data_IF_995517772704
#
_entry.id   IF_995517772704
#
_cell.length_a   1.000
_cell.length_b   1.000
_cell.length_c   1.000
_cell.angle_alpha   90.00
_cell.angle_beta   90.00
_cell.angle_gamma   90.00
#
_symmetry.space_group_name_H-M   'P 1'
#
loop_
_entity.id
_entity.type
_entity.pdbx_description
1 polymer ?
#
# COMPACT_ATOMS: atom_id res chain seq x y z
N UNK A 1 -7.86 -2.73 -23.26
CA UNK A 1 -7.69 -1.57 -22.72
C UNK A 1 -8.06 -1.08 -21.36
N UNK A 2 -7.34 -0.58 -19.87
CA UNK A 2 -7.56 -0.25 -18.94
C UNK A 2 -9.36 0.32 -18.80
N UNK A 3 -10.45 -0.33 -18.10
CA UNK A 3 -11.42 0.20 -17.37
C UNK A 3 -11.22 1.28 -16.26
N UNK A 4 -11.73 2.50 -16.66
CA UNK A 4 -11.66 3.75 -15.38
C UNK A 4 -12.65 3.60 -15.34
N UNK A 5 -13.83 3.00 -14.89
CA UNK A 5 -15.58 2.48 -14.32
C UNK A 5 -15.09 1.32 -13.59
N UNK A 6 -13.82 0.88 -13.75
CA UNK A 6 -13.30 -0.22 -12.23
C UNK A 6 -12.25 -0.25 -11.50
N UNK A 7 -12.71 -0.13 -10.08
CA UNK A 7 -11.53 -0.12 -9.10
C UNK A 7 -10.97 -2.42 -8.65
N UNK A 8 -10.10 -2.43 -8.48
CA UNK A 8 -9.83 -3.55 -8.48
C UNK A 8 -9.46 -4.11 -6.80
N UNK A 9 -9.66 -4.45 -5.76
CA UNK A 9 -9.19 -4.84 -4.37
C UNK A 9 -8.34 -5.98 -4.53
N UNK A 10 -7.04 -6.36 -4.67
CA UNK A 10 -6.35 -7.20 -4.42
C UNK A 10 -5.61 -7.54 -3.33
N UNK A 11 -5.90 -8.73 -2.98
CA UNK A 11 -5.32 -9.06 -1.35
C UNK A 11 -4.58 -10.22 -1.14
N UNK A 12 -3.66 -10.84 -1.13
CA UNK A 12 -3.02 -12.18 -0.72
C UNK A 12 -3.36 -12.77 0.27
N UNK A 13 -4.25 -13.80 0.70
CA UNK A 13 -4.82 -14.41 1.65
C UNK A 13 -4.26 -15.61 1.96
N UNK A 14 -3.98 -15.81 3.31
CA UNK A 14 -3.42 -16.75 4.29
C UNK A 14 -4.51 -17.67 5.37
N UNK A 15 -5.55 -16.35 5.76
CA UNK A 15 -6.39 -16.19 6.43
C UNK A 15 -7.68 -15.63 6.26
N UNK A 16 -8.53 -16.87 5.97
CA UNK A 16 -9.83 -16.69 5.55
C UNK A 16 -10.53 -15.93 6.59
N UNK A 17 -10.82 -15.75 7.79
CA UNK A 17 -11.49 -14.78 8.85
C UNK A 17 -11.08 -13.41 8.63
N UNK A 18 -9.71 -13.38 8.28
CA UNK A 18 -9.48 -11.65 8.11
C UNK A 18 -9.87 -11.04 7.11
N UNK A 19 -9.42 -12.16 6.15
CA UNK A 19 -9.97 -11.54 4.63
C UNK A 19 -11.36 -11.56 4.55
N UNK A 20 -12.21 -12.79 4.99
CA UNK A 20 -13.76 -11.99 4.76
C UNK A 20 -14.75 -10.91 5.72
N UNK A 21 -13.86 -10.55 6.83
CA UNK A 21 -14.25 -9.41 7.54
C UNK A 21 -13.26 -8.20 6.77
N UNK A 22 -12.09 -8.38 6.12
CA UNK A 22 -12.10 -7.03 5.23
C UNK A 22 -12.90 -6.87 4.05
N UNK A 23 -13.11 -8.11 3.62
CA UNK A 23 -14.06 -7.76 2.25
C UNK A 23 -15.23 -7.23 2.55
N UNK A 24 -15.82 -7.33 4.31
CA UNK A 24 -17.27 -6.98 4.35
C UNK A 24 -17.23 -5.61 4.42
N UNK A 25 -15.89 -4.74 5.10
CA UNK A 25 -15.86 -3.12 4.49
C UNK A 25 -15.47 -2.71 2.91
N UNK A 26 -14.96 -3.18 2.52
CA UNK A 26 -14.82 -3.25 1.44
C UNK A 26 -16.29 -3.20 0.40
N UNK A 27 -17.22 -3.96 0.50
CA UNK A 27 -18.64 -4.21 -0.08
C UNK A 27 -19.63 -3.02 0.74
N UNK A 28 -19.08 -1.98 1.90
CA UNK A 28 -19.59 -1.07 2.33
C UNK A 28 -19.22 0.02 1.95
N UNK A 29 -17.98 0.32 0.81
CA UNK A 29 -17.77 1.26 0.16
C UNK A 29 -18.68 2.27 -0.59
N UNK A 30 -19.13 3.30 -0.46
CA UNK A 30 -19.62 4.41 -1.58
C UNK A 30 -18.52 4.61 -2.97
N UNK A 31 -19.66 3.93 -3.96
CA UNK A 31 -18.62 3.84 -5.37
C UNK A 31 -19.34 5.02 -5.96
N UNK A 32 -18.43 5.77 -7.16
CA UNK A 32 -19.02 6.90 -7.28
C UNK A 32 -20.12 5.97 -8.56
N UNK A 33 -21.01 6.88 -9.16
CA UNK A 33 -22.44 6.58 -10.26
C UNK A 33 -21.33 5.80 -11.58
N UNK A 34 -21.97 4.68 -11.49
CA UNK A 34 -21.16 3.52 -12.38
C UNK A 34 -20.15 3.34 -12.64
N UNK A 35 -19.16 3.52 -11.10
CA UNK A 35 -18.27 2.76 -11.01
C UNK A 35 -18.43 1.37 -10.81
N UNK A 36 -17.83 0.08 -11.04
CA UNK A 36 -17.87 -0.99 -10.20
C UNK A 36 -16.50 -1.55 -9.21
N UNK A 37 -16.48 -2.61 -8.14
CA UNK A 37 -15.63 -3.10 -7.68
C UNK A 37 -15.69 -4.53 -8.15
N UNK A 38 -14.13 -5.53 -8.18
CA UNK A 38 -13.81 -6.68 -8.24
C UNK A 38 -12.98 -6.90 -7.19
N UNK A 39 -13.18 -8.02 -6.10
CA UNK A 39 -12.48 -8.28 -5.39
C UNK A 39 -11.76 -9.25 -5.62
N UNK A 40 -10.47 -9.19 -5.53
CA UNK A 40 -9.40 -10.97 -6.46
C UNK A 40 -8.28 -10.82 -5.05
N UNK A 41 -8.77 -12.13 -4.02
CA UNK A 41 -8.34 -12.79 -3.05
C UNK A 41 -7.23 -13.76 -4.24
N UNK A 42 -5.89 -13.38 -3.67
CA UNK A 42 -4.98 -14.26 -4.01
C UNK A 42 -4.59 -15.71 -3.06
N UNK A 43 -5.05 -16.56 -3.20
CA UNK A 43 -4.38 -18.21 -2.34
C UNK A 43 -3.27 -18.65 -2.81
N UNK A 44 -2.42 -19.13 -1.60
CA UNK A 44 -1.43 -19.95 -2.06
C UNK A 44 -0.09 -19.27 -2.81
N UNK A 45 -0.11 -17.71 -2.72
CA UNK A 45 0.72 -16.81 -3.08
C UNK A 45 2.48 -17.35 -3.01
N UNK A 46 2.98 -17.35 -3.84
CA UNK A 46 4.86 -18.09 -3.44
C UNK A 46 5.52 -16.67 -2.48
N UNK A 47 4.78 -15.45 -2.95
CA UNK A 47 5.49 -14.18 -1.91
C UNK A 47 4.25 -12.67 -2.31
N UNK A 48 4.41 -12.25 -1.81
CA UNK A 48 3.90 -10.46 -2.35
C UNK A 48 4.14 -10.01 -3.07
N UNK A 49 4.94 -9.87 -4.33
CA UNK A 49 5.00 -9.55 -4.89
C UNK A 49 4.41 -10.30 -6.10
N UNK A 50 4.52 -11.50 -6.05
CA UNK A 50 4.00 -12.81 -7.29
C UNK A 50 2.62 -12.85 -7.05
N UNK A 51 1.98 -12.96 -5.87
CA UNK A 51 0.65 -13.06 -6.19
C UNK A 51 0.20 -11.43 -6.64
N UNK A 52 0.64 -10.16 -6.01
CA UNK A 52 0.22 -8.84 -6.78
C UNK A 52 0.32 -8.94 -8.36
N UNK A 53 1.37 -9.31 -8.93
CA UNK A 53 1.54 -9.62 -10.40
C UNK A 53 0.38 -10.67 -11.33
N UNK A 54 0.20 -11.77 -10.37
CA UNK A 54 -1.05 -12.59 -11.06
C UNK A 54 -2.24 -11.82 -10.75
N UNK A 55 -2.59 -11.31 -9.71
CA UNK A 55 -3.66 -10.49 -10.16
C UNK A 55 -4.22 -9.25 -10.57
N UNK A 56 -2.93 -8.75 -11.12
CA UNK A 56 -2.73 -7.02 -11.57
C UNK A 56 -3.04 -7.57 -13.30
N UNK A 57 -2.39 -8.48 -13.42
CA UNK A 57 -2.57 -8.94 -14.75
C UNK A 57 -3.82 -9.76 -15.12
N UNK A 58 -4.77 -10.77 -14.41
CA UNK A 58 -5.67 -10.86 -14.10
C UNK A 58 -6.99 -9.88 -14.53
N UNK A 59 -7.23 -8.86 -13.88
CA UNK A 59 -7.86 -7.30 -14.22
C UNK A 59 -7.54 -5.97 -15.16
N UNK A 60 -8.53 -5.81 -15.80
CA UNK A 60 -8.92 -4.70 -16.47
C UNK A 60 -9.06 -3.50 -16.05
N UNK A 61 -9.19 -3.50 -14.52
CA UNK A 61 -9.37 -2.30 -13.59
C UNK A 61 -8.03 -1.96 -13.94
N UNK A 62 -8.51 0.09 -13.96
CA UNK A 62 -7.35 0.97 -14.38
C UNK A 62 -6.59 0.92 -12.71
N UNK A 63 -7.80 1.08 -12.05
CA UNK A 63 -7.43 1.37 -10.67
C UNK A 63 -7.18 -0.07 -9.86
N UNK A 64 -5.96 -0.16 -9.06
CA UNK A 64 -6.14 -1.67 -8.38
C UNK A 64 -5.81 -0.74 -6.87
N UNK A 65 -6.06 -1.60 -6.07
CA UNK A 65 -5.82 -1.46 -4.63
C UNK A 65 -5.14 -2.67 -3.69
N UNK A 66 -4.07 -2.80 -3.39
CA UNK A 66 -3.73 -3.68 -3.10
C UNK A 66 -3.49 -3.63 -1.54
N UNK A 67 -4.25 -4.56 -1.06
CA UNK A 67 -4.03 -4.45 1.18
C UNK A 67 -3.87 -5.58 1.30
N UNK A 68 -3.11 -5.82 2.80
CA UNK A 68 -3.09 -6.65 3.65
C UNK A 68 -4.97 -7.01 3.67
N UNK A 69 -4.85 -8.38 4.48
CA UNK A 69 -6.24 -9.47 4.59
C UNK A 69 -6.52 -8.39 5.79
N UNK A 70 -5.68 -8.41 6.77
CA UNK A 70 -5.51 -7.55 8.15
C UNK A 70 -5.94 -6.22 8.33
N UNK A 71 -6.43 -5.45 6.51
CA UNK A 71 -6.51 -3.74 6.58
C UNK A 71 -8.52 -3.73 6.66
N UNK A 72 -8.61 -3.06 7.23
CA UNK A 72 -10.12 -2.81 7.12
C UNK A 72 -10.36 -1.19 6.94
N UNK A 73 -10.81 -0.99 5.27
CA UNK A 73 -10.88 0.38 4.62
C UNK A 73 -12.65 0.78 5.60
N UNK A 74 -12.38 1.90 6.41
CA UNK A 74 -13.58 2.09 7.56
C UNK A 74 -13.84 3.84 6.45
N UNK A 75 -13.00 4.62 6.08
CA UNK A 75 -13.50 5.79 5.38
C UNK A 75 -14.20 4.90 3.98
N UNK A 76 -15.73 5.05 4.13
CA UNK A 76 -16.41 4.79 3.18
C UNK A 76 -16.73 5.57 1.98
N UNK A 77 -15.81 6.93 1.56
CA UNK A 77 -16.12 7.65 0.30
C UNK A 77 -14.51 7.38 0.24
N UNK A 78 -13.71 6.37 0.22
CA UNK A 78 -12.72 5.85 -0.10
C UNK A 78 -11.99 5.96 -1.45
N UNK A 79 -13.10 5.53 -2.21
CA UNK A 79 -13.05 5.32 -3.92
C UNK A 79 -12.91 6.77 -4.51
N UNK A 80 -14.13 7.40 -3.86
CA UNK A 80 -13.57 9.11 -4.29
C UNK A 80 -12.73 9.97 -4.01
N UNK A 81 -12.15 9.68 -3.01
CA UNK A 81 -11.26 10.20 -2.11
C UNK A 81 -9.84 10.26 -3.11
N UNK A 82 -9.37 8.86 -3.62
CA UNK A 82 -8.57 8.17 -3.84
C UNK A 82 -8.66 8.93 -5.46
N UNK A 83 -9.78 8.69 -6.32
CA UNK A 83 -9.95 8.94 -7.28
C UNK A 83 -9.51 10.68 -8.12
N UNK A 84 -10.20 11.72 -6.84
CA UNK A 84 -9.61 12.79 -6.60
C UNK A 84 -7.99 12.69 -6.56
N UNK A 85 -7.45 12.41 -5.95
CA UNK A 85 -6.00 12.21 -5.79
C UNK A 85 -5.31 12.05 -7.09
N UNK A 86 -6.26 10.97 -7.84
CA UNK A 86 -5.39 10.65 -9.14
C UNK A 86 -6.08 11.33 -10.35
N UNK A 87 -6.81 11.94 -9.75
CA UNK A 87 -7.13 13.34 -11.27
C UNK A 87 -5.61 14.16 -11.47
N UNK A 88 -4.70 14.22 -10.51
CA UNK A 88 -3.12 14.54 -10.95
C UNK A 88 -2.04 12.87 -11.76
N UNK A 89 -2.25 13.37 -12.70
CA UNK A 89 -1.95 11.74 -13.46
C UNK A 89 -0.38 11.64 -13.55
N UNK A 90 0.56 12.85 -12.83
CA UNK A 90 2.00 12.52 -12.08
C UNK A 90 1.95 11.72 -11.14
N UNK A 91 0.79 11.27 -9.83
CA UNK A 91 0.66 10.42 -9.06
C UNK A 91 0.79 9.10 -9.54
N UNK A 92 1.55 8.24 -9.29
CA UNK A 92 1.09 6.82 -9.85
C UNK A 92 0.76 5.53 -8.72
N UNK A 93 1.04 6.53 -7.74
CA UNK A 93 0.86 5.67 -6.45
C UNK A 93 0.36 5.78 -5.20
N UNK A 94 -0.91 5.66 -4.26
CA UNK A 94 -1.06 6.58 -3.24
C UNK A 94 -1.06 5.30 -2.14
N UNK A 95 -0.39 5.66 -1.06
CA UNK A 95 -0.49 4.90 0.35
C UNK A 95 -1.17 5.68 1.50
N UNK A 96 -1.59 4.70 2.49
CA UNK A 96 -1.71 5.30 3.48
C UNK A 96 -1.05 5.92 4.87
N UNK A 97 0.09 5.41 4.58
CA UNK A 97 1.77 6.14 5.55
C UNK A 97 2.55 5.89 5.27
N UNK A 98 3.80 6.38 5.35
CA UNK A 98 4.84 6.35 4.47
C UNK A 98 6.21 7.96 4.87
N UNK A 99 7.21 7.29 4.40
CA UNK A 99 8.36 8.59 4.73
C UNK A 99 9.02 9.08 3.55
N UNK A 100 8.77 10.69 3.63
CA UNK A 100 9.39 11.82 2.50
C UNK A 100 10.58 11.27 2.26
N UNK A 101 11.13 10.83 3.12
CA UNK A 101 12.91 10.41 2.70
C UNK A 101 12.98 8.68 3.29
N UNK A 102 13.33 8.25 2.62
CA UNK A 102 13.67 6.80 2.46
C UNK A 102 15.20 6.79 3.47
N UNK A 103 16.04 6.42 4.33
CA UNK A 103 17.15 6.09 5.05
C UNK A 103 17.52 4.93 4.57
N UNK A 104 19.01 4.82 4.65
CA UNK A 104 19.91 4.04 4.27
C UNK A 104 20.11 2.89 4.25
N UNK A 105 18.94 2.57 5.37
CA UNK A 105 18.62 1.02 5.94
C UNK A 105 17.54 0.54 4.53
N UNK A 106 16.93 1.74 3.75
CA UNK A 106 15.56 0.75 3.05
C UNK A 106 14.45 0.53 3.93
N UNK A 107 14.52 0.68 5.54
CA UNK A 107 13.25 0.68 6.37
C UNK A 107 12.47 1.94 6.31
N UNK A 108 11.22 2.20 5.90
CA UNK A 108 10.35 3.72 5.71
C UNK A 108 10.84 3.81 7.29
N UNK A 109 9.80 3.41 8.08
CA UNK A 109 9.57 3.66 9.44
C UNK A 109 10.95 4.17 10.63
N UNK A 110 11.76 3.90 10.07
CA UNK A 110 13.56 4.65 10.18
C UNK A 110 13.59 5.68 10.02
N UNK A 111 12.54 6.12 8.94
CA UNK A 111 12.58 7.43 8.40
C UNK A 111 12.05 8.61 9.17
N UNK A 112 12.61 9.88 9.28
CA UNK A 112 12.42 10.88 10.09
C UNK A 112 11.08 11.64 9.99
N UNK A 113 10.76 11.67 8.80
CA UNK A 113 10.01 12.43 7.65
C UNK A 113 8.28 11.32 7.51
N UNK A 114 7.78 10.85 8.61
CA UNK A 114 6.56 10.47 8.00
C UNK A 114 5.06 10.64 8.25
N UNK A 115 4.91 10.60 7.67
CA UNK A 115 3.28 10.82 7.29
C UNK A 115 2.00 10.07 7.12
N UNK A 116 0.78 10.57 7.25
CA UNK A 116 -0.31 9.64 6.88
C UNK A 116 -0.78 9.27 8.28
N UNK A 117 -1.45 8.25 8.53
CA UNK A 117 -2.29 7.93 9.84
C UNK A 117 -2.97 6.20 9.47
N UNK A 118 -2.45 5.27 10.32
CA UNK A 118 -3.82 4.11 10.36
C UNK A 118 -3.88 3.89 11.88
N UNK A 119 -4.69 3.20 12.41
CA UNK A 119 -5.31 3.03 13.63
C UNK A 119 -4.68 1.04 13.63
N UNK A 120 -3.93 1.43 14.74
CA UNK A 120 -3.60 -0.41 15.18
C UNK A 120 -4.79 -0.72 15.74
N UNK A 121 -5.04 -1.78 15.69
CA UNK A 121 -6.26 -2.59 16.41
C UNK A 121 -5.35 -4.03 16.74
N UNK A 122 -4.22 -3.92 17.91
CA UNK A 122 -3.55 -5.21 18.46
C UNK A 122 -4.08 -5.81 18.85
N UNK A 123 -5.60 -5.78 19.72
CA UNK A 123 -5.93 -6.35 20.73
C UNK A 123 -7.74 -5.55 20.33
N UNK A 124 -8.52 -6.41 21.13
CA UNK A 124 -9.54 -5.96 21.03
C UNK A 124 -10.20 -4.80 22.32
N UNK A 125 -9.35 -4.18 22.90
CA UNK A 125 -9.48 -3.40 23.78
C UNK A 125 -8.33 -2.13 23.27
N UNK A 126 -7.61 -2.36 22.43
CA UNK A 126 -6.29 -1.41 23.01
C UNK A 126 -6.40 -0.99 21.04
N UNK A 127 -6.76 0.46 20.61
CA UNK A 127 -6.53 0.87 19.53
C UNK A 127 -5.43 1.63 19.89
N UNK A 128 -4.15 2.24 18.80
CA UNK A 128 -3.36 2.81 18.75
C UNK A 128 -3.34 3.68 17.69
N UNK A 129 -3.44 4.97 17.84
CA UNK A 129 -3.25 5.85 16.19
C UNK A 129 -1.49 5.90 15.99
N UNK A 130 -1.42 5.71 14.82
CA UNK A 130 -0.21 6.01 14.59
C UNK A 130 0.02 8.02 14.64
N UNK A 131 1.33 7.98 15.68
CA UNK A 131 1.29 9.62 15.66
C UNK A 131 2.06 10.09 14.68
N UNK A 132 1.58 10.12 13.27
CA UNK A 132 3.10 10.77 12.25
C UNK A 132 2.15 12.28 11.45
N UNK A 133 3.10 12.49 11.02
CA UNK A 133 2.47 13.92 10.53
C UNK A 133 1.50 13.87 9.63
N UNK A 134 0.76 15.03 9.64
CA UNK A 134 -0.40 15.18 8.41
C UNK A 134 0.17 16.32 7.58
N UNK A 135 -0.25 15.60 6.22
CA UNK A 135 0.35 16.24 5.24
C UNK A 135 -0.36 17.96 5.55
N UNK A 136 -0.14 19.19 4.80
CA UNK A 136 -0.54 20.48 5.00
C UNK A 136 -1.45 20.77 4.16
N UNK A 137 -1.52 19.69 2.81
CA UNK A 137 -2.07 20.09 1.69
C UNK A 137 -3.15 18.28 1.67
N UNK A 138 -3.56 18.43 0.20
CA UNK A 138 -4.45 16.98 0.04
C UNK A 138 -3.75 16.28 0.50
N UNK A 139 -2.41 15.86 -0.17
CA UNK A 139 -1.09 14.94 -0.15
C UNK A 139 0.03 15.90 -0.10
N UNK A 140 0.88 14.58 0.34
CA UNK A 140 2.38 14.81 0.62
C UNK A 140 2.89 13.59 -0.15
N UNK A 141 3.94 14.03 -0.91
CA UNK A 141 5.13 12.91 -1.62
C UNK A 141 6.20 12.43 -0.81
N UNK A 142 6.21 11.10 -1.46
CA UNK A 142 7.11 10.15 -0.48
C UNK A 142 7.88 9.66 -0.96
N UNK A 143 9.01 8.92 -0.59
CA UNK A 143 9.77 8.29 -1.33
C UNK A 143 9.62 6.80 -0.90
N UNK A 144 8.85 6.31 -0.28
CA UNK A 144 8.20 5.14 0.54
C UNK A 144 6.88 5.31 0.97
N UNK A 145 5.99 3.98 0.83
CA UNK A 145 4.56 3.89 1.84
C UNK A 145 4.45 2.66 2.23
N UNK A 146 4.07 2.37 3.38
CA UNK A 146 3.67 0.74 4.10
C UNK A 146 2.74 0.16 2.46
N UNK A 147 3.20 -1.26 2.73
CA UNK A 147 2.08 -2.64 2.08
C UNK A 147 0.67 -2.76 2.39
N UNK A 148 0.76 -2.07 3.56
CA UNK A 148 -0.33 -2.68 4.06
C UNK A 148 -1.92 -2.06 3.50
N UNK A 149 -1.24 -0.58 2.68
CA UNK A 149 -2.48 -0.17 1.50
C UNK A 149 -1.27 0.34 0.62
N UNK A 150 -1.36 0.02 -0.94
CA UNK A 150 -0.84 0.62 -2.10
C UNK A 150 -1.95 0.77 -3.09
N UNK A 151 -2.43 2.06 -3.38
CA UNK A 151 -3.17 1.88 -4.32
C UNK A 151 -2.60 2.50 -5.62
N UNK A 152 -3.06 1.90 -6.95
CA UNK A 152 -2.36 2.96 -8.19
C UNK A 152 -3.54 2.89 -9.16
N UNK A 153 -2.74 3.86 -10.36
CA UNK A 153 -3.64 3.91 -11.53
C UNK A 153 -2.94 3.52 -12.68
N UNK A 154 -1.10 2.69 -12.67
CA UNK A 154 -0.66 2.32 -13.67
C UNK A 154 0.10 0.92 -13.10
N UNK A 155 -0.09 -0.35 -14.32
CA UNK A 155 0.45 -0.92 -13.76
C UNK A 155 1.94 -1.42 -14.07
N UNK A 156 2.68 -1.36 -12.87
CA UNK A 156 3.70 -1.49 -12.54
C UNK A 156 4.49 -2.82 -12.03
N UNK A 157 4.80 -4.03 -13.16
CA UNK A 157 5.28 -4.60 -12.16
C UNK A 157 6.03 -4.76 -11.19
N UNK A 158 5.23 -5.96 -10.41
CA UNK A 158 6.09 -5.99 -8.64
C UNK A 158 7.54 -6.86 -9.03
N UNK A 159 8.51 -6.13 -8.38
CA UNK A 159 9.81 -7.08 -8.39
C UNK A 159 9.84 -8.34 -7.64
N UNK A 160 8.98 -9.29 -8.32
CA UNK A 160 8.85 -11.15 -7.78
C UNK A 160 10.17 -11.50 -7.84
N UNK A 161 11.07 -10.77 -9.10
CA UNK A 161 12.19 -11.39 -9.57
C UNK A 161 13.41 -10.90 -8.37
N UNK A 162 13.13 -10.24 -7.38
CA UNK A 162 13.88 -10.07 -6.15
C UNK A 162 13.57 -10.16 -4.81
N UNK A 163 12.26 -9.79 -4.89
CA UNK A 163 11.88 -10.18 -3.39
C UNK A 163 10.68 -11.41 -3.55
N UNK A 164 11.03 -12.86 -3.52
CA UNK A 164 10.35 -13.70 -3.26
C UNK A 164 9.59 -14.00 -1.61
N UNK A 165 9.62 -13.04 -0.80
CA UNK A 165 9.43 -13.04 0.32
C UNK A 165 7.75 -12.05 0.54
N UNK A 166 7.76 -11.63 1.74
CA UNK A 166 6.42 -10.75 2.29
C UNK A 166 7.32 -9.62 2.67
N UNK A 167 8.26 -9.25 2.43
CA UNK A 167 8.94 -7.80 2.87
C UNK A 167 9.44 -7.12 1.98
N UNK A 168 9.66 -5.90 1.64
CA UNK A 168 10.58 -4.35 0.66
C UNK A 168 9.93 -4.90 -0.66
N UNK A 169 8.89 -5.44 -0.90
CA UNK A 169 7.95 -5.93 -1.94
C UNK A 169 7.46 -3.99 -2.33
N UNK A 170 6.97 -3.57 -1.43
CA UNK A 170 6.03 -2.27 -0.92
C UNK A 170 7.13 -0.90 -1.52
N UNK A 171 8.39 -1.17 -1.08
CA UNK A 171 9.51 0.12 -0.82
C UNK A 171 9.90 -0.70 -1.73
N UNK A 172 9.86 -1.29 -2.43
CA UNK A 172 10.52 -1.43 -3.92
C UNK A 172 9.54 -1.05 -4.89
N UNK A 173 8.49 -1.11 -4.37
CA UNK A 173 7.39 -0.95 -5.73
C UNK A 173 7.77 0.81 -5.78
N UNK A 174 7.63 1.32 -4.72
CA UNK A 174 7.24 2.77 -4.65
C UNK A 174 8.70 3.18 -5.76
N UNK A 175 9.92 2.88 -5.21
CA UNK A 175 10.82 3.19 -5.81
C UNK A 175 10.57 3.17 -7.74
N UNK A 176 10.14 1.84 -8.06
CA UNK A 176 10.02 1.49 -9.48
C UNK A 176 8.62 2.59 -9.68
N UNK A 177 8.07 2.91 -9.23
CA UNK A 177 7.01 3.74 -9.68
C UNK A 177 8.10 5.45 -9.96
N UNK A 178 8.56 5.64 -8.92
CA UNK A 178 9.63 7.12 -8.55
C UNK A 178 10.99 7.06 -10.21
N UNK A 179 11.22 5.72 -10.44
CA UNK A 179 12.27 4.90 -11.69
C UNK A 179 11.15 5.49 -12.97
N UNK A 180 9.52 5.77 -13.05
CA UNK A 180 9.02 6.00 -14.14
C UNK A 180 8.70 7.20 -14.24
N UNK A 181 9.33 8.01 -13.52
CA UNK A 181 8.25 9.68 -12.87
C UNK A 181 7.64 9.73 -12.29
N UNK A 182 6.88 8.62 -12.00
CA UNK A 182 5.36 8.67 -10.66
C UNK A 182 5.67 9.23 -9.50
N UNK A 183 4.72 10.24 -9.13
CA UNK A 183 5.07 10.25 -7.78
C UNK A 183 4.28 9.26 -6.85
N UNK A 184 5.00 8.76 -5.67
CA UNK A 184 4.06 7.76 -4.97
C UNK A 184 3.72 9.11 -3.25
N UNK A 185 2.50 9.47 -3.14
CA UNK A 185 1.89 10.16 -2.19
C UNK A 185 1.18 9.30 -1.16
N UNK A 186 1.27 10.25 0.08
CA UNK A 186 0.44 9.75 1.35
C UNK A 186 -0.49 11.20 1.35
N UNK A 187 -2.30 10.58 1.56
CA UNK A 187 -3.35 11.82 1.62
C UNK A 187 -3.40 12.50 3.00
N UNK A 188 -3.98 13.06 3.18
CA UNK A 188 -4.41 14.17 4.43
C UNK A 188 -5.06 13.58 5.01
N UNK A 189 -5.30 12.85 5.98
CA UNK A 189 -6.42 12.12 6.84
C UNK A 189 -6.55 12.29 8.31
N UNK A 190 -6.71 13.59 8.37
CA UNK A 190 -6.89 14.44 9.74
C UNK A 190 -8.12 14.75 10.41
N UNK A 191 -9.25 14.60 8.97
CA UNK A 191 -10.75 14.60 8.73
C UNK A 191 -11.26 13.10 8.86
N UNK A 192 -10.65 12.47 8.48
CA UNK A 192 -11.20 11.13 8.04
C UNK A 192 -9.68 9.97 7.56
N UNK A 193 -9.74 8.74 8.45
CA UNK A 193 -8.92 8.20 8.55
C UNK A 193 -9.10 6.91 7.71
N UNK A 194 -8.43 6.43 6.77
CA UNK A 194 -8.59 5.61 5.75
C UNK A 194 -9.01 4.20 6.34
N UNK A 195 -8.13 3.51 7.13
CA UNK A 195 -8.17 2.44 7.34
C UNK A 195 -7.79 2.26 8.88
N UNK A 196 -7.93 0.67 9.43
CA UNK A 196 -7.77 -0.11 10.41
C UNK A 196 -6.94 -1.25 9.87
N UNK A 197 -5.44 -1.16 10.88
CA UNK A 197 -4.96 -2.52 10.66
C UNK A 197 -5.01 -3.30 11.82
N UNK A 198 -5.36 -4.69 11.25
CA UNK A 198 -5.29 -5.70 12.80
C UNK A 198 -4.23 -6.75 12.78
N UNK A 199 -3.11 -5.77 13.01
CA UNK A 199 -2.15 -7.48 12.78
C UNK A 199 -2.15 -8.17 13.90
N UNK A 200 -1.81 -9.30 13.54
CA UNK A 200 -1.36 -10.88 14.13
C UNK A 200 0.36 -10.64 14.47
N UNK A 201 0.58 -10.26 15.81
CA UNK A 201 1.84 -10.23 16.38
C UNK A 201 2.87 -11.38 15.84
N UNK A 202 3.88 -11.23 14.76
CA UNK A 202 4.49 -12.26 14.36
C UNK A 202 5.85 -11.63 14.06
N UNK A 203 7.29 -12.56 14.97
CA UNK A 203 8.56 -11.57 14.79
C UNK A 203 8.71 -11.68 13.43
N UNK A 204 9.60 -10.56 13.46
CA UNK A 204 10.20 -10.37 12.27
C UNK A 204 10.98 -11.44 11.27
N UNK A 205 9.99 -11.79 9.92
CA UNK A 205 10.88 -13.50 9.73
C UNK A 205 12.15 -13.56 9.32
N UNK A 206 12.78 -14.92 9.55
CA UNK A 206 14.24 -14.45 9.65
C UNK A 206 14.68 -13.99 8.41
N UNK A 207 14.33 -14.71 7.10
CA UNK A 207 14.68 -13.71 5.69
C UNK A 207 14.64 -12.41 5.75
N UNK A 208 14.09 -11.70 6.41
CA UNK A 208 13.85 -10.24 6.68
C UNK A 208 15.17 -9.76 6.06
N UNK A 209 16.34 -9.75 6.81
CA UNK A 209 17.61 -9.46 6.47
C UNK A 209 18.31 -9.19 5.46
N UNK A 210 17.74 -10.65 4.56
CA UNK A 210 17.96 -11.01 3.02
C UNK A 210 17.53 -10.14 2.25
N UNK A 211 15.83 -9.93 2.32
CA UNK A 211 15.18 -8.98 1.52
C UNK A 211 15.98 -7.48 1.78
N UNK A 212 16.52 -7.27 2.52
CA UNK A 212 16.89 -6.19 3.34
C UNK A 212 18.08 -5.91 2.48
N UNK A 213 19.09 -7.23 2.10
CA UNK A 213 20.21 -7.24 1.63
C UNK A 213 19.95 -6.82 0.10
N UNK A 214 19.12 -7.37 -0.64
CA UNK A 214 18.58 -7.45 -2.16
C UNK A 214 17.92 -6.12 -1.94
N UNK A 215 16.89 -5.35 -1.39
CA UNK A 215 16.79 -3.72 -1.52
C UNK A 215 17.75 -3.15 -1.70
N UNK A 216 18.93 -3.32 -0.57
CA UNK A 216 20.14 -1.98 -0.69
C UNK A 216 21.11 -2.19 -1.88
N UNK A 217 21.49 -3.68 -2.36
CA UNK A 217 21.91 -3.62 -3.39
C UNK A 217 21.37 -3.36 -4.69
N UNK A 218 20.09 -3.50 -4.96
CA UNK A 218 19.41 -2.62 -6.08
C UNK A 218 19.15 -1.27 -5.91
N UNK A 219 18.51 -1.04 -4.75
CA UNK A 219 17.63 0.38 -5.10
C UNK A 219 19.23 1.68 -3.90
N UNK A 220 20.44 0.89 -3.63
CA UNK A 220 21.09 1.60 -2.36
C UNK A 220 21.78 3.00 -2.81
N UNK A 221 22.03 3.33 -3.87
CA UNK A 221 22.14 4.63 -4.29
C UNK A 221 20.46 5.49 -4.98
N UNK A 222 19.75 5.25 -4.86
CA UNK A 222 18.58 6.01 -4.60
C UNK A 222 18.23 6.60 -3.46
N UNK A 223 18.71 5.76 -2.30
CA UNK A 223 17.95 5.98 -0.60
C UNK A 223 18.89 7.41 -0.34
N UNK A 224 18.33 8.24 0.57
CA UNK A 224 19.08 9.48 0.73
C UNK A 224 20.19 9.19 1.71
N UNK A 225 21.45 9.55 1.89
CA UNK A 225 22.08 9.60 2.89
C UNK A 225 21.58 9.99 4.85
N UNK A 226 22.16 9.65 5.03
CA UNK A 226 21.74 9.51 6.52
C UNK A 226 22.32 11.23 6.88
N UNK A 227 21.69 11.75 7.27
CA UNK A 227 21.53 13.11 7.76
C UNK A 227 21.74 13.29 9.45
#
# INVERSE_FOLDING_TARGET
MADDMKVAFITCVNDEGQYEESVLYLRHLHLPKGMTAEYLPVRGAASMAAGYNAAMKSSDARYKVYLHQDTLLVNKDFVRDLLQIFEDKSVGMVGVVGCRSLPASGIWWDGMRCYGRVLHACEPESVVDSEMMEPEGAYIDVEAADGLLLATQYDIRWRDDLFGGWHFYDTSQCLEFARRGYQVVVPNQEKDFWCIHCPREKPLAPEYKEWQKNFLREYGDMLSPEV
#
